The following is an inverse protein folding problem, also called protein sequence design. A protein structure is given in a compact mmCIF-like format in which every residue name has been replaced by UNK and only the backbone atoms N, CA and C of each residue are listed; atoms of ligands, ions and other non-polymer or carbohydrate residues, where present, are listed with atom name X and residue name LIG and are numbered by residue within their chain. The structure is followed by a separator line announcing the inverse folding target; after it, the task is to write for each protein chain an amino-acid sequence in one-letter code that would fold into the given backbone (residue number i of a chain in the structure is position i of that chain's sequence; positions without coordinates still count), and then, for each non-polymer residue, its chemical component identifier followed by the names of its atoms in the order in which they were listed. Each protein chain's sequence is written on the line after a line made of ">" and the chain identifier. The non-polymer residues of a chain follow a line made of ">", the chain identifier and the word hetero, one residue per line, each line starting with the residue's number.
data_IF_953820201300
#
_entry.id   IF_953820201300
#
_cell.length_a   1.000
_cell.length_b   1.000
_cell.length_c   1.000
_cell.angle_alpha   90.00
_cell.angle_beta   90.00
_cell.angle_gamma   90.00
#
_symmetry.space_group_name_H-M   'P 1'
#
loop_
_entity.id
_entity.type
_entity.pdbx_description
1 polymer ?
#
# COMPACT_ATOMS: atom_id res chain seq x y z
N UNK A 1 -20.66 6.61 -18.35
CA UNK A 1 -20.50 7.03 -16.82
C UNK A 1 -18.98 6.23 -16.76
N UNK A 2 -18.58 7.29 -16.33
CA UNK A 2 -17.01 6.77 -15.73
C UNK A 2 -17.32 6.30 -14.22
N UNK A 3 -16.59 5.46 -13.50
CA UNK A 3 -16.67 4.93 -12.23
C UNK A 3 -15.07 5.05 -12.30
N UNK A 4 -14.75 5.21 -11.27
CA UNK A 4 -13.08 5.79 -10.67
C UNK A 4 -12.87 5.65 -9.40
N UNK A 5 -11.49 5.43 -8.76
CA UNK A 5 -11.13 5.37 -7.28
C UNK A 5 -10.36 6.51 -7.35
N UNK A 6 -10.90 7.33 -5.99
CA UNK A 6 -11.03 8.90 -5.80
C UNK A 6 -9.60 8.79 -4.50
N UNK A 7 -9.26 8.03 -3.74
CA UNK A 7 -8.61 7.94 -2.89
C UNK A 7 -7.80 6.28 -2.69
N UNK A 8 -6.58 6.37 -1.65
CA UNK A 8 -6.06 5.69 -1.67
C UNK A 8 -6.94 4.24 -0.68
N UNK A 9 -5.95 3.06 -0.72
CA UNK A 9 -6.47 1.90 0.34
C UNK A 9 -5.35 1.27 0.41
N UNK A 10 -4.07 2.07 1.02
CA UNK A 10 -3.18 0.88 1.65
C UNK A 10 -2.20 2.04 1.96
N UNK A 11 -1.37 1.65 2.86
CA UNK A 11 -0.44 2.65 3.12
C UNK A 11 0.51 3.38 2.56
N UNK A 12 0.56 4.67 2.71
CA UNK A 12 1.12 5.46 1.71
C UNK A 12 1.92 6.29 2.87
N UNK A 13 2.35 5.97 3.85
CA UNK A 13 3.43 6.85 5.18
C UNK A 13 2.94 6.71 6.52
N UNK A 14 3.79 7.09 7.36
CA UNK A 14 3.98 7.22 7.99
C UNK A 14 2.90 8.00 9.26
N UNK A 15 3.44 9.30 9.16
CA UNK A 15 3.04 10.51 9.95
C UNK A 15 2.57 11.56 8.90
N UNK A 16 2.95 11.18 7.64
CA UNK A 16 2.42 12.14 6.48
C UNK A 16 2.15 11.23 5.26
N UNK A 17 1.33 11.96 4.18
CA UNK A 17 1.07 11.12 3.24
C UNK A 17 2.61 11.45 1.95
N UNK A 18 3.34 10.62 2.70
CA UNK A 18 4.66 10.90 2.19
C UNK A 18 4.65 10.33 0.60
N UNK A 19 3.73 9.29 0.07
CA UNK A 19 4.02 8.80 -1.01
C UNK A 19 3.44 9.76 -1.93
N UNK A 20 2.58 10.76 -1.84
CA UNK A 20 1.54 12.00 -1.97
C UNK A 20 0.54 10.69 -2.30
N UNK A 21 0.03 9.63 -1.94
CA UNK A 21 -0.88 9.03 -2.51
C UNK A 21 -2.25 9.75 -2.48
N UNK A 22 -2.94 10.22 -1.66
CA UNK A 22 -3.74 11.17 -1.56
C UNK A 22 -4.17 12.41 -2.94
N UNK A 23 -2.66 12.62 -3.34
CA UNK A 23 -2.75 13.55 -4.53
C UNK A 23 -2.46 13.24 -5.91
N UNK A 24 -2.07 12.05 -5.93
CA UNK A 24 -1.81 11.40 -7.12
C UNK A 24 -3.15 10.54 -7.58
N UNK A 25 -4.25 10.36 -6.69
CA UNK A 25 -5.70 10.02 -6.92
C UNK A 25 -6.48 10.89 -7.34
N UNK A 26 -5.96 12.43 -6.61
CA UNK A 26 -6.72 13.74 -7.39
C UNK A 26 -6.34 13.76 -9.29
N UNK A 27 -5.04 13.40 -9.03
CA UNK A 27 -4.71 13.73 -10.35
C UNK A 27 -4.67 12.66 -11.58
N UNK A 28 -4.96 11.87 -10.74
CA UNK A 28 -5.78 10.37 -11.67
C UNK A 28 -7.07 10.86 -11.95
N UNK A 29 -7.61 10.93 -11.25
CA UNK A 29 -9.35 11.48 -11.01
C UNK A 29 -9.26 12.26 -12.27
N UNK A 30 -8.76 13.80 -12.33
CA UNK A 30 -8.85 14.68 -13.30
C UNK A 30 -7.84 14.11 -14.82
N UNK A 31 -7.16 13.46 -14.76
CA UNK A 31 -6.45 13.13 -15.97
C UNK A 31 -7.34 12.54 -16.70
N UNK A 32 -8.57 11.23 -15.89
CA UNK A 32 -8.81 10.06 -16.35
C UNK A 32 -10.56 11.15 -17.19
N UNK A 33 -10.61 12.53 -16.42
CA UNK A 33 -11.84 13.02 -16.84
C UNK A 33 -11.73 13.88 -18.34
N UNK A 34 -10.43 14.48 -18.21
CA UNK A 34 -10.14 14.95 -18.90
C UNK A 34 -9.85 14.02 -20.65
N UNK A 35 -9.27 13.20 -20.30
CA UNK A 35 -8.89 12.16 -21.57
C UNK A 35 -9.99 11.38 -22.08
N UNK A 36 -11.57 10.98 -21.25
CA UNK A 36 -12.37 10.02 -21.04
C UNK A 36 -13.69 11.22 -21.67
N UNK A 37 -13.68 12.19 -21.36
CA UNK A 37 -14.90 13.64 -21.08
C UNK A 37 -15.85 12.98 -21.25
N UNK A 38 -15.75 12.01 -19.79
CA UNK A 38 -17.13 10.99 -19.70
C UNK A 38 -18.19 12.59 -18.91
N UNK A 39 -19.50 11.81 -19.78
CA UNK A 39 -20.95 12.79 -19.06
C UNK A 39 -21.00 12.90 -17.71
N UNK A 40 -20.95 11.94 -17.23
CA UNK A 40 -20.86 11.26 -15.76
C UNK A 40 -19.67 10.65 -15.08
N UNK A 41 -19.18 11.31 -13.88
CA UNK A 41 -18.08 10.28 -13.11
C UNK A 41 -18.45 9.88 -11.82
N UNK A 42 -18.71 8.90 -11.84
CA UNK A 42 -18.76 8.76 -10.06
C UNK A 42 -17.83 8.07 -9.15
N UNK A 43 -17.42 8.51 -8.07
CA UNK A 43 -16.48 8.24 -7.59
C UNK A 43 -17.10 6.85 -6.65
N UNK A 44 -16.23 5.93 -6.76
CA UNK A 44 -16.72 4.71 -6.15
C UNK A 44 -15.96 3.38 -5.33
N UNK A 45 -14.73 3.96 -5.59
CA UNK A 45 -13.55 2.73 -5.36
C UNK A 45 -12.89 3.67 -4.42
N UNK A 46 -12.29 3.57 -3.53
CA UNK A 46 -11.81 3.51 -2.11
C UNK A 46 -12.41 4.74 -1.26
N UNK A 47 -13.92 4.44 -0.84
CA UNK A 47 -14.25 4.60 0.59
C UNK A 47 -13.87 3.85 1.96
N UNK A 48 -12.64 3.61 1.85
CA UNK A 48 -11.86 2.93 3.06
C UNK A 48 -11.59 4.03 4.26
N UNK A 49 -11.67 3.42 5.67
CA UNK A 49 -11.52 4.09 6.58
C UNK A 49 -10.71 3.20 7.79
N UNK A 50 -9.50 3.64 8.37
CA UNK A 50 -8.52 2.83 8.41
C UNK A 50 -9.13 2.71 10.07
N UNK A 51 -9.51 2.01 10.71
CA UNK A 51 -10.48 1.89 11.94
C UNK A 51 -9.26 0.84 12.47
N UNK A 52 -8.10 1.18 13.13
CA UNK A 52 -7.29 0.33 14.24
C UNK A 52 -6.65 1.42 14.29
N UNK A 53 -5.89 1.55 15.71
CA UNK A 53 -5.21 2.44 16.25
C UNK A 53 -3.85 2.23 15.82
N UNK A 54 -3.47 1.05 15.16
CA UNK A 54 -2.26 0.67 13.94
C UNK A 54 -2.67 1.63 12.85
N UNK A 55 -3.40 2.23 12.09
CA UNK A 55 -3.42 2.79 11.18
C UNK A 55 -4.32 3.90 10.81
N UNK A 56 -5.08 4.22 12.05
CA UNK A 56 -5.84 5.29 12.00
C UNK A 56 -5.27 6.17 11.56
N UNK A 57 -4.20 7.03 11.93
CA UNK A 57 -3.77 8.48 11.38
C UNK A 57 -3.97 8.40 10.02
N UNK A 58 -4.13 7.64 8.99
CA UNK A 58 -3.74 7.59 7.76
C UNK A 58 -5.05 8.54 6.98
N UNK A 59 -6.53 8.43 8.16
CA UNK A 59 -7.50 8.78 7.79
C UNK A 59 -7.78 10.85 7.59
N UNK A 60 -6.33 11.18 8.26
CA UNK A 60 -6.45 12.83 7.81
C UNK A 60 -5.76 13.19 6.59
N UNK A 61 -5.24 12.37 5.70
CA UNK A 61 -4.93 12.41 4.50
C UNK A 61 -5.99 12.19 3.50
N UNK A 62 -6.87 10.94 3.62
CA UNK A 62 -7.72 10.57 2.87
C UNK A 62 -8.78 11.46 2.07
N UNK A 63 -8.67 11.15 0.78
CA UNK A 63 -9.90 11.82 -0.07
C UNK A 63 -11.20 11.70 0.40
N UNK A 64 -12.10 12.30 0.91
CA UNK A 64 -13.17 11.95 0.86
C UNK A 64 -13.96 12.50 0.03
N UNK A 65 -15.28 11.96 -0.13
CA UNK A 65 -16.58 12.42 -1.11
C UNK A 65 -16.68 14.30 -1.06
N UNK A 66 -16.16 14.86 -0.07
CA UNK A 66 -16.43 16.37 0.62
C UNK A 66 -15.49 17.28 -0.08
N UNK A 67 -14.01 16.35 -0.30
CA UNK A 67 -13.00 16.79 -0.36
C UNK A 67 -12.73 17.39 -1.92
N UNK A 68 -13.22 16.31 -2.59
CA UNK A 68 -13.54 16.07 -4.14
C UNK A 68 -14.23 17.15 -4.52
N UNK A 69 -15.52 16.78 -3.96
CA UNK A 69 -16.12 18.29 -4.40
C UNK A 69 -15.78 19.67 -4.44
N UNK A 70 -15.39 19.60 -3.29
CA UNK A 70 -14.20 20.68 -3.39
C UNK A 70 -13.63 21.49 -4.83
N UNK A 71 -12.89 20.33 -5.40
CA UNK A 71 -12.54 20.80 -6.79
C UNK A 71 -13.59 20.70 -7.89
N UNK A 72 -14.74 21.36 -7.51
CA UNK A 72 -15.58 21.82 -8.26
C UNK A 72 -15.56 20.91 -10.21
N UNK A 73 -14.94 19.78 -9.97
CA UNK A 73 -14.82 18.82 -11.33
C UNK A 73 -15.86 18.62 -12.12
N UNK A 74 -15.83 18.89 -13.49
CA UNK A 74 -17.35 18.99 -14.08
C UNK A 74 -17.77 17.42 -14.24
N UNK A 75 -18.75 17.21 -14.18
CA UNK A 75 -19.88 15.75 -14.16
C UNK A 75 -19.72 14.63 -13.02
N UNK A 76 -18.94 15.86 -12.21
CA UNK A 76 -18.57 14.42 -10.96
C UNK A 76 -19.71 14.88 -9.84
N UNK A 77 -20.12 13.23 -9.78
CA UNK A 77 -21.33 12.95 -9.31
C UNK A 77 -21.24 11.97 -7.88
N UNK A 78 -21.30 11.73 -7.14
CA UNK A 78 -21.47 11.52 -5.72
C UNK A 78 -22.73 10.05 -5.16
N UNK A 79 -22.78 8.18 -5.23
CA UNK A 79 -23.61 8.05 -5.02
C UNK A 79 -22.97 7.19 -3.55
N UNK A 80 -24.16 6.52 -3.02
CA UNK A 80 -24.44 5.97 -1.41
C UNK A 80 -24.21 4.35 -1.77
N UNK A 81 -24.11 3.49 -0.57
CA UNK A 81 -24.17 2.40 -1.05
C UNK A 81 -26.06 2.14 -1.24
N UNK A 82 -26.84 1.86 -1.89
CA UNK A 82 -28.19 1.53 -1.75
C UNK A 82 -28.55 2.41 -2.77
N UNK A 83 -27.83 3.74 -3.17
CA UNK A 83 -28.22 4.38 -4.83
C UNK A 83 -28.55 3.79 -5.45
N UNK A 84 -29.70 4.26 -6.53
CA UNK A 84 -30.01 3.78 -7.40
C UNK A 84 -29.53 4.97 -8.62
N UNK A 85 -29.67 4.67 -10.20
CA UNK A 85 -28.99 5.86 -10.97
C UNK A 85 -29.86 5.64 -12.06
N UNK A 86 -31.52 6.37 -12.16
CA UNK A 86 -32.17 6.54 -13.52
C UNK A 86 -31.44 6.71 -14.72
N UNK A 87 -31.86 6.51 -15.48
CA UNK A 87 -31.28 6.34 -16.91
C UNK A 87 -31.98 7.57 -17.61
N UNK A 88 -33.37 7.12 -17.22
CA UNK A 88 -33.85 8.25 -18.44
C UNK A 88 -34.60 9.95 -17.35
N UNK A 89 -34.26 10.11 -16.28
CA UNK A 89 -33.89 11.73 -15.55
C UNK A 89 -32.47 11.46 -15.53
N UNK A 90 -31.28 11.09 -15.68
CA UNK A 90 -29.93 11.60 -15.56
C UNK A 90 -29.54 12.69 -14.61
N UNK A 91 -29.90 12.06 -13.22
CA UNK A 91 -30.09 12.83 -11.98
C UNK A 91 -28.85 12.14 -10.86
N UNK A 92 -28.72 12.65 -10.12
CA UNK A 92 -27.77 12.12 -9.10
C UNK A 92 -28.09 12.99 -7.63
N UNK A 93 -28.61 12.03 -6.32
CA UNK A 93 -28.97 13.00 -5.34
C UNK A 93 -27.55 13.06 -4.36
N UNK A 94 -26.73 13.71 -5.42
CA UNK A 94 -25.43 13.68 -4.85
C UNK A 94 -25.08 14.36 -3.31
N UNK A 95 -25.85 15.67 -3.38
CA UNK A 95 -26.35 16.42 -1.21
C UNK A 95 -26.60 15.44 -0.84
N UNK A 96 -27.32 14.31 -1.13
CA UNK A 96 -27.57 13.37 0.08
C UNK A 96 -26.71 11.89 0.21
N UNK A 97 -26.19 11.86 -0.84
CA UNK A 97 -24.94 10.87 -1.15
C UNK A 97 -23.51 11.09 0.45
N UNK A 98 -23.42 12.43 0.00
CA UNK A 98 -22.22 13.04 0.66
C UNK A 98 -22.99 13.44 2.13
N UNK A 99 -24.11 13.78 2.56
CA UNK A 99 -24.45 13.58 3.61
C UNK A 99 -24.82 12.24 4.74
N UNK A 100 -24.61 11.06 3.80
CA UNK A 100 -24.48 9.78 4.38
C UNK A 100 -23.32 9.81 4.83
N UNK A 101 -22.45 9.77 3.83
CA UNK A 101 -21.10 9.52 4.23
C UNK A 101 -20.34 10.50 5.15
N UNK A 102 -20.89 11.50 5.33
CA UNK A 102 -20.45 12.59 6.41
C UNK A 102 -20.97 12.21 7.85
N UNK A 103 -21.85 11.70 7.94
CA UNK A 103 -22.60 10.62 9.22
C UNK A 103 -21.77 9.46 9.47
N UNK A 104 -21.56 8.46 8.68
CA UNK A 104 -21.16 7.83 8.64
C UNK A 104 -19.64 7.95 9.17
N UNK A 105 -18.61 8.91 8.82
CA UNK A 105 -17.20 9.27 8.89
C UNK A 105 -17.54 9.86 10.80
N UNK A 106 -18.36 10.43 10.81
CA UNK A 106 -18.93 10.93 12.29
C UNK A 106 -18.82 10.06 13.55
N UNK A 107 -19.44 8.74 13.03
CA UNK A 107 -19.72 8.06 13.89
C UNK A 107 -18.70 6.50 14.02
N UNK A 108 -17.76 6.27 13.30
CA UNK A 108 -16.82 5.21 13.36
C UNK A 108 -16.08 5.19 14.24
N UNK A 109 -15.59 4.08 14.40
CA UNK A 109 -15.25 3.67 15.90
C UNK A 109 -13.54 3.28 15.41
N UNK A 110 -12.82 3.56 16.20
CA UNK A 110 -11.23 2.74 16.24
C UNK A 110 -11.05 1.62 17.44
N UNK A 111 -11.24 0.50 16.43
CA UNK A 111 -10.72 -0.48 17.56
C UNK A 111 -9.41 -0.26 17.83
N UNK A 112 -9.33 -0.73 18.87
CA UNK A 112 -7.35 -0.91 19.56
C UNK A 112 -6.63 -1.99 18.95
N UNK A 113 -5.54 -1.33 19.56
CA UNK A 113 -4.38 -2.11 19.09
C UNK A 113 -4.98 -3.74 18.95
N UNK A 114 -4.48 -4.59 18.44
CA UNK A 114 -4.72 -6.09 18.47
C UNK A 114 -4.30 -6.83 19.42
N UNK A 115 -4.66 -8.02 19.92
CA UNK A 115 -4.36 -8.60 21.08
C UNK A 115 -2.79 -9.18 20.83
N UNK A 116 -1.87 -9.26 21.94
CA UNK A 116 -0.79 -9.41 21.74
C UNK A 116 -0.28 -10.71 21.38
N UNK A 117 0.77 -11.42 20.62
CA UNK A 117 0.83 -12.78 19.88
C UNK A 117 2.37 -13.17 20.97
N UNK A 118 2.03 -14.52 21.58
CA UNK A 118 3.50 -15.30 21.79
C UNK A 118 4.34 -14.99 21.30
N UNK A 119 5.73 -14.41 21.61
CA UNK A 119 7.06 -14.66 20.85
C UNK A 119 7.48 -15.43 20.70
N UNK A 120 7.17 -16.48 20.89
CA UNK A 120 8.07 -17.94 20.87
C UNK A 120 6.96 -18.03 19.59
N UNK A 121 5.87 -17.62 18.98
CA UNK A 121 4.92 -17.89 17.73
C UNK A 121 5.85 -16.86 16.84
N UNK A 122 6.12 -15.57 16.86
CA UNK A 122 6.64 -14.53 16.03
C UNK A 122 8.12 -15.69 15.54
N UNK A 123 8.86 -15.88 16.53
CA UNK A 123 10.32 -16.85 16.35
C UNK A 123 10.24 -18.07 15.56
N UNK A 124 9.02 -18.72 15.70
CA UNK A 124 8.41 -19.74 14.87
C UNK A 124 8.33 -19.71 13.19
N UNK A 125 7.06 -18.74 12.89
CA UNK A 125 7.14 -17.77 12.27
C UNK A 125 7.92 -17.22 10.96
N UNK A 126 9.01 -16.54 11.85
CA UNK A 126 10.12 -15.96 11.10
C UNK A 126 10.69 -17.05 10.82
N UNK A 127 11.34 -18.51 11.46
CA UNK A 127 12.31 -19.27 11.55
C UNK A 127 11.92 -20.16 10.04
N UNK A 128 10.34 -20.68 9.99
CA UNK A 128 10.11 -21.44 8.99
C UNK A 128 9.54 -20.58 7.55
N UNK A 129 9.32 -18.82 7.82
CA UNK A 129 9.99 -18.11 6.41
C UNK A 129 10.88 -18.15 6.06
N UNK A 130 12.01 -18.02 6.74
CA UNK A 130 13.57 -17.95 6.39
C UNK A 130 13.98 -18.94 5.98
N UNK A 131 13.56 -20.55 6.20
CA UNK A 131 13.49 -21.98 5.96
C UNK A 131 13.00 -21.79 4.45
N UNK A 132 11.93 -21.22 3.88
CA UNK A 132 11.07 -21.41 2.99
C UNK A 132 11.64 -20.49 1.82
N UNK A 133 12.13 -19.18 2.64
CA UNK A 133 12.91 -19.01 2.04
C UNK A 133 14.29 -19.48 1.08
N UNK A 134 14.99 -19.76 1.73
CA UNK A 134 16.03 -20.35 1.37
C UNK A 134 16.33 -21.42 0.64
N UNK A 135 15.25 -22.54 1.40
CA UNK A 135 14.78 -23.37 -0.28
C UNK A 135 14.35 -23.05 -1.50
N UNK A 136 13.70 -21.71 -1.74
CA UNK A 136 13.32 -21.21 -3.21
C UNK A 136 14.35 -20.29 -3.55
N UNK A 137 14.92 -19.41 -3.04
CA UNK A 137 16.24 -18.02 -3.31
C UNK A 137 17.05 -18.99 -3.39
N UNK A 138 18.28 -18.77 -4.45
CA UNK A 138 19.45 -18.96 -4.80
C UNK A 138 20.45 -18.61 -3.79
N UNK A 139 21.13 -18.52 -3.34
CA UNK A 139 22.10 -17.87 -1.93
C UNK A 139 22.52 -16.65 -1.95
N UNK A 140 23.36 -16.42 -3.67
CA UNK A 140 23.64 -15.12 -3.70
C UNK A 140 22.05 -13.94 -3.78
N UNK A 141 21.63 -14.57 -4.78
CA UNK A 141 20.05 -13.14 -4.37
C UNK A 141 19.71 -13.55 -2.83
N UNK A 142 19.98 -14.13 -1.97
CA UNK A 142 19.68 -14.01 -1.01
C UNK A 142 20.79 -12.97 0.26
N UNK A 143 21.81 -12.77 -0.22
CA UNK A 143 23.15 -12.02 -0.05
C UNK A 143 23.18 -10.79 -0.34
N UNK A 144 21.54 -10.43 -1.43
CA UNK A 144 21.71 -8.91 -1.97
C UNK A 144 20.56 -8.57 -0.84
N UNK A 145 19.98 -9.36 0.22
CA UNK A 145 19.13 -8.58 1.06
C UNK A 145 19.82 -8.20 2.44
N UNK A 146 19.43 -6.85 3.03
CA UNK A 146 20.62 -6.75 3.59
C UNK A 146 19.54 -7.13 5.24
N UNK A 147 20.29 -7.46 6.45
CA UNK A 147 19.63 -7.27 7.36
C UNK A 147 18.83 -5.92 7.82
N UNK A 148 17.31 -6.57 8.90
CA UNK A 148 16.79 -5.20 9.56
C UNK A 148 16.23 -5.60 10.49
N UNK A 149 15.43 -4.96 11.24
CA UNK A 149 14.87 -5.08 12.58
C UNK A 149 13.53 -4.04 12.21
N UNK A 150 12.82 -5.22 13.22
CA UNK A 150 11.17 -4.62 13.80
C UNK A 150 11.07 -4.45 14.97
N UNK A 151 10.87 -3.12 15.60
CA UNK A 151 10.53 -2.99 17.01
C UNK A 151 8.93 -3.58 17.02
N UNK A 152 8.83 -4.31 17.74
CA UNK A 152 7.52 -4.61 18.42
C UNK A 152 6.73 -4.53 19.90
N UNK A 153 6.55 -2.93 19.50
CA UNK A 153 5.91 -2.48 20.13
C UNK A 153 5.04 -2.90 21.37
N UNK A 154 4.34 -3.32 21.42
CA UNK A 154 3.18 -4.03 22.57
C UNK A 154 3.73 -5.10 23.71
N UNK A 155 5.48 -5.42 23.27
CA UNK A 155 5.74 -6.46 23.57
C UNK A 155 7.19 -5.70 24.16
N UNK A 156 7.50 -4.56 24.04
CA UNK A 156 8.73 -3.96 23.93
C UNK A 156 9.92 -4.59 23.10
N UNK A 157 10.19 -5.22 22.31
CA UNK A 157 10.67 -6.19 21.95
C UNK A 157 11.32 -5.94 20.88
N UNK A 158 12.48 -6.13 20.58
CA UNK A 158 13.00 -6.00 19.08
C UNK A 158 13.55 -7.32 18.07
N UNK A 159 12.93 -7.47 16.69
CA UNK A 159 13.10 -8.52 16.06
C UNK A 159 13.94 -8.35 15.16
N UNK A 160 15.40 -8.78 14.87
CA UNK A 160 16.26 -8.93 14.16
C UNK A 160 16.36 -9.98 13.19
N UNK A 161 15.84 -9.88 12.02
CA UNK A 161 16.07 -10.55 10.77
C UNK A 161 17.45 -10.23 9.65
N UNK A 162 17.81 -11.22 9.72
CA UNK A 162 19.19 -11.83 8.69
C UNK A 162 18.55 -13.29 7.82
N UNK A 163 18.62 -12.57 6.49
CA UNK A 163 17.68 -13.62 5.35
C UNK A 163 18.89 -14.36 4.78
N UNK A 164 19.66 -13.17 5.00
CA UNK A 164 21.08 -13.84 3.89
C UNK A 164 21.35 -15.16 4.75
N UNK A 165 21.57 -14.99 6.24
CA UNK A 165 22.37 -16.31 7.30
C UNK A 165 21.33 -16.84 7.74
N UNK A 166 20.05 -16.53 7.09
CA UNK A 166 18.27 -16.85 7.50
C UNK A 166 18.71 -17.32 9.29
N UNK A 167 19.21 -16.38 10.17
CA UNK A 167 18.98 -16.61 11.61
C UNK A 167 17.76 -15.43 11.61
N UNK A 168 17.33 -15.47 12.94
CA UNK A 168 16.45 -14.14 13.48
C UNK A 168 17.26 -14.37 14.98
N UNK A 169 16.62 -13.18 15.79
CA UNK A 169 16.89 -12.56 17.35
C UNK A 169 15.54 -11.90 17.57
N UNK A 170 15.25 -12.34 18.96
CA UNK A 170 14.31 -11.47 19.35
C UNK A 170 14.89 -11.44 21.09
N UNK A 171 14.64 -9.86 20.95
CA UNK A 171 15.87 -9.51 22.68
C UNK A 171 14.70 -8.43 22.93
N UNK A 172 14.94 -8.01 24.30
CA UNK A 172 15.05 -6.63 24.64
C UNK A 172 15.71 -5.58 24.69
N UNK A 173 15.02 -4.69 23.04
CA UNK A 173 16.08 -3.43 22.53
C UNK A 173 16.03 -2.46 23.72
N UNK A 174 17.10 -1.71 23.78
CA UNK A 174 17.31 -0.55 24.50
C UNK A 174 16.56 0.69 23.69
N UNK A 175 16.78 2.28 24.20
CA UNK A 175 15.94 2.72 23.49
C UNK A 175 16.26 3.30 22.24
N UNK A 176 17.94 3.19 22.08
CA UNK A 176 18.59 3.09 20.78
C UNK A 176 18.04 2.28 19.78
N UNK A 177 18.13 0.71 20.16
CA UNK A 177 18.12 -0.13 19.31
C UNK A 177 16.34 0.24 18.75
N UNK A 178 15.59 0.06 19.67
CA UNK A 178 14.09 0.63 19.37
C UNK A 178 13.96 1.42 18.67
N UNK A 179 14.84 2.59 18.53
CA UNK A 179 14.69 3.94 17.71
C UNK A 179 15.69 3.57 16.56
N UNK A 180 16.43 2.64 16.68
CA UNK A 180 16.49 2.41 14.99
C UNK A 180 16.62 1.52 14.30
N UNK A 181 14.89 0.40 15.08
CA UNK A 181 15.02 -0.32 14.23
C UNK A 181 13.72 0.01 12.74
N UNK A 182 14.01 -0.40 11.81
CA UNK A 182 13.72 0.02 10.75
C UNK A 182 11.90 0.33 10.76
N UNK A 183 11.57 -0.85 10.65
CA UNK A 183 9.82 -0.94 11.12
C UNK A 183 9.28 -0.61 12.65
N UNK A 184 8.46 -0.36 12.39
CA UNK A 184 7.34 -0.26 14.34
C UNK A 184 6.43 -1.36 13.92
N UNK A 185 5.70 -1.72 14.79
CA UNK A 185 4.60 -2.68 14.53
C UNK A 185 3.82 -3.15 15.74
N UNK A 186 2.86 -3.93 15.83
CA UNK A 186 2.46 -4.57 17.04
C UNK A 186 2.81 -6.19 16.61
N UNK A 187 2.95 -7.27 17.65
CA UNK A 187 3.65 -8.79 17.65
C UNK A 187 2.40 -9.34 16.57
N UNK A 188 0.95 -8.76 16.57
CA UNK A 188 -0.08 -9.77 15.72
C UNK A 188 0.97 -9.65 14.34
N UNK A 189 0.88 -8.00 13.88
CA UNK A 189 1.04 -7.51 12.35
C UNK A 189 2.57 -8.53 12.15
N UNK A 190 3.46 -8.21 13.09
CA UNK A 190 4.65 -8.86 12.80
C UNK A 190 4.79 -10.78 13.22
N UNK A 191 4.03 -11.54 13.74
CA UNK A 191 3.41 -12.68 13.14
C UNK A 191 2.84 -12.79 12.19
N UNK A 192 1.88 -11.88 11.75
CA UNK A 192 0.76 -12.57 10.17
C UNK A 192 1.86 -11.99 9.21
N UNK A 193 2.75 -11.16 9.39
CA UNK A 193 4.03 -10.75 8.32
C UNK A 193 4.84 -12.22 8.03
N UNK A 194 5.09 -12.61 8.68
CA UNK A 194 5.74 -14.00 8.79
C UNK A 194 5.02 -15.42 8.15
N UNK A 195 4.13 -15.22 9.13
CA UNK A 195 3.28 -16.40 9.31
C UNK A 195 2.74 -17.21 7.67
N UNK A 196 2.52 -15.90 6.98
CA UNK A 196 1.82 -16.04 5.84
C UNK A 196 2.56 -16.00 4.66
N UNK A 197 2.52 -16.21 3.67
CA UNK A 197 3.49 -16.01 2.40
C UNK A 197 2.56 -14.67 1.84
N UNK A 198 1.79 -14.10 1.91
CA UNK A 198 1.25 -12.95 1.58
C UNK A 198 1.25 -12.36 2.81
N UNK A 199 1.68 -12.38 3.95
CA UNK A 199 1.16 -11.14 5.15
C UNK A 199 1.65 -10.06 4.82
N UNK A 200 3.04 -10.07 4.27
CA UNK A 200 3.66 -8.44 4.00
C UNK A 200 2.46 -7.64 3.17
N UNK A 201 1.89 -8.47 2.19
CA UNK A 201 1.03 -7.77 1.43
C UNK A 201 0.22 -7.16 1.73
N UNK A 202 -0.67 -7.78 3.17
CA UNK A 202 -1.65 -7.77 3.95
C UNK A 202 -0.86 -6.26 4.59
N UNK A 203 0.19 -6.32 5.46
CA UNK A 203 0.68 -5.91 6.33
C UNK A 203 0.83 -3.94 5.60
N UNK A 204 0.57 -3.98 4.11
CA UNK A 204 1.16 -2.99 3.45
C UNK A 204 -0.23 -2.57 2.58
N UNK A 205 -1.10 -3.25 2.99
CA UNK A 205 -2.97 -2.88 2.63
C UNK A 205 -3.72 -2.60 3.38
N UNK A 206 -2.71 -3.14 4.59
CA UNK A 206 -3.77 -2.45 6.17
C UNK A 206 -2.75 -1.54 6.84
N UNK A 207 -1.63 -1.19 6.58
CA UNK A 207 -0.69 0.25 7.16
C UNK A 207 -0.47 0.03 8.45
N UNK A 208 -0.84 -0.99 9.26
CA UNK A 208 -0.91 -0.96 10.50
C UNK A 208 1.03 -1.44 10.73
N UNK A 209 1.66 -0.80 9.70
CA UNK A 209 2.94 -0.72 10.70
C UNK A 209 3.99 0.74 10.38
N UNK A 210 4.90 1.00 10.63
CA UNK A 210 5.97 2.52 10.16
C UNK A 210 7.11 2.28 9.58
N UNK A 211 7.35 2.14 8.15
CA UNK A 211 8.87 3.01 7.73
C UNK A 211 9.51 3.66 8.16
N UNK A 212 10.50 3.29 9.13
CA UNK A 212 10.88 4.82 9.70
C UNK A 212 11.83 5.28 8.94
N UNK A 213 12.56 4.85 7.67
CA UNK A 213 13.55 4.88 6.84
C UNK A 213 12.81 5.70 5.67
N UNK A 214 11.61 5.57 5.33
CA UNK A 214 10.77 6.02 4.17
C UNK A 214 10.93 7.16 3.68
N UNK A 215 10.75 8.43 4.47
CA UNK A 215 11.16 9.56 4.20
C UNK A 215 12.25 9.89 3.54
N UNK A 216 13.41 8.95 3.95
CA UNK A 216 14.80 9.46 3.84
C UNK A 216 15.01 8.51 2.50
N UNK A 217 14.01 7.38 2.38
CA UNK A 217 14.84 6.66 0.65
C UNK A 217 13.62 6.64 0.07
N UNK A 218 12.27 7.05 0.06
CA UNK A 218 11.31 6.69 -0.97
C UNK A 218 10.79 5.73 -1.83
N UNK A 219 9.98 5.79 -2.35
CA UNK A 219 9.74 4.53 -3.43
C UNK A 219 10.73 3.61 -4.01
N UNK A 220 12.08 4.55 -4.32
CA UNK A 220 13.09 4.39 -5.35
C UNK A 220 14.14 3.42 -4.74
N UNK A 221 14.12 3.79 -3.42
CA UNK A 221 15.88 2.78 -2.35
C UNK A 221 14.49 2.51 -1.06
N UNK A 222 13.48 2.79 -0.96
CA UNK A 222 12.95 3.07 0.67
C UNK A 222 12.46 1.42 0.42
N UNK A 223 11.97 0.30 -0.09
CA UNK A 223 11.41 -0.69 0.09
C UNK A 223 12.76 -1.62 0.47
N UNK A 224 12.56 -1.85 1.74
CA UNK A 224 13.63 -3.15 2.23
C UNK A 224 13.77 -4.26 0.32
N UNK A 225 15.22 -4.19 0.76
CA UNK A 225 15.42 -5.73 -0.65
C UNK A 225 14.34 -7.08 0.11
N UNK A 226 14.27 -7.05 1.45
CA UNK A 226 13.50 -8.01 2.00
C UNK A 226 11.93 -7.90 0.99
N UNK A 227 11.36 -6.79 1.10
CA UNK A 227 9.91 -6.73 0.73
C UNK A 227 9.78 -6.95 -0.54
N UNK A 228 11.06 -6.59 -1.41
CA UNK A 228 10.92 -6.51 -2.87
C UNK A 228 11.29 -8.21 -3.16
N UNK A 229 11.65 -9.13 -2.08
CA UNK A 229 11.80 -9.99 -2.94
C UNK A 229 10.80 -11.11 -2.09
N UNK A 230 10.06 -10.90 -0.71
CA UNK A 230 8.64 -11.29 -0.69
C UNK A 230 7.43 -11.61 -1.40
N UNK A 231 7.11 -9.95 -1.97
CA UNK A 231 6.41 -9.99 -3.04
C UNK A 231 6.67 -11.03 -4.03
N UNK A 232 8.00 -10.64 -4.60
CA UNK A 232 8.62 -11.82 -5.67
C UNK A 232 8.06 -13.29 -5.49
N UNK A 233 8.70 -13.56 -3.85
CA UNK A 233 8.16 -14.65 -3.87
C UNK A 233 6.68 -15.75 -3.60
N UNK A 234 6.01 -14.55 -3.03
CA UNK A 234 4.72 -14.68 -2.81
C UNK A 234 3.68 -14.76 -4.71
N UNK A 235 4.18 -13.96 -5.43
CA UNK A 235 3.92 -14.18 -6.31
C UNK A 235 4.61 -15.71 -7.41
N UNK A 236 4.15 -16.35 -7.95
CA UNK A 236 4.39 -17.61 -8.60
C UNK A 236 5.83 -17.52 -9.48
N UNK A 237 6.54 -16.51 -9.44
CA UNK A 237 7.67 -16.38 -10.64
C UNK A 237 8.91 -17.21 -10.22
N UNK A 238 8.91 -17.96 -9.10
CA UNK A 238 9.89 -18.10 -8.64
C UNK A 238 9.66 -19.28 -8.44
N UNK A 239 8.79 -20.05 -8.21
CA UNK A 239 8.55 -21.47 -8.26
C UNK A 239 8.70 -22.11 -9.01
N UNK A 240 8.96 -21.89 -10.43
CA UNK A 240 10.36 -22.34 -11.67
C UNK A 240 9.00 -23.56 -11.66
N UNK A 241 8.68 -23.95 -11.14
CA UNK A 241 8.08 -25.48 -11.67
C UNK A 241 6.94 -25.35 -12.84
N UNK A 242 6.65 -24.33 -13.23
CA UNK A 242 6.17 -24.19 -14.73
C UNK A 242 6.99 -22.90 -15.53
N UNK A 243 7.53 -23.78 -16.39
CA UNK A 243 8.52 -22.45 -17.39
C UNK A 243 8.02 -21.70 -18.26
N UNK A 244 6.65 -21.85 -18.40
CA UNK A 244 5.78 -21.14 -18.89
C UNK A 244 5.05 -19.95 -18.23
N UNK A 245 4.89 -20.30 -17.48
CA UNK A 245 4.54 -18.99 -16.17
C UNK A 245 5.68 -18.52 -15.60
N UNK A 246 7.11 -18.86 -15.97
CA UNK A 246 8.17 -17.90 -15.58
C UNK A 246 8.42 -16.84 -16.56
N UNK A 247 8.45 -17.49 -17.96
CA UNK A 247 8.37 -16.62 -19.11
C UNK A 247 7.30 -15.44 -19.18
N UNK A 248 6.16 -15.68 -19.05
CA UNK A 248 5.10 -15.03 -19.51
C UNK A 248 5.07 -13.88 -18.00
N UNK A 249 5.85 -14.29 -17.08
CA UNK A 249 5.87 -13.61 -16.19
C UNK A 249 7.37 -12.24 -16.31
N UNK A 250 8.22 -13.01 -16.98
CA UNK A 250 9.28 -12.14 -17.58
C UNK A 250 8.91 -10.97 -18.51
N UNK A 251 7.99 -11.39 -19.80
CA UNK A 251 7.68 -11.21 -20.45
C UNK A 251 6.73 -9.75 -20.15
N UNK A 252 6.01 -10.06 -19.13
CA UNK A 252 5.09 -9.00 -18.36
C UNK A 252 6.18 -8.08 -17.93
N UNK A 253 6.88 -7.94 -16.84
CA UNK A 253 7.92 -7.32 -16.55
C UNK A 253 9.09 -6.20 -17.44
N UNK A 254 8.92 -7.14 -18.66
CA UNK A 254 9.89 -6.23 -19.50
C UNK A 254 8.70 -5.32 -20.46
N UNK A 255 7.40 -5.82 -20.41
CA UNK A 255 6.25 -4.63 -20.80
C UNK A 255 6.09 -3.96 -20.05
N UNK A 256 5.92 -4.10 -18.78
CA UNK A 256 5.82 -2.93 -17.72
C UNK A 256 7.23 -2.01 -17.94
N UNK A 257 8.43 -2.00 -17.94
CA UNK A 257 9.52 -1.46 -18.29
C UNK A 257 9.43 -0.05 -19.69
N UNK A 258 8.78 -1.40 -20.49
CA UNK A 258 8.62 -0.55 -21.55
C UNK A 258 7.36 1.01 -21.47
N UNK A 259 6.71 0.39 -20.66
CA UNK A 259 5.20 1.37 -19.92
C UNK A 259 5.84 2.59 -19.53
N UNK A 260 6.98 2.08 -18.41
CA UNK A 260 7.35 3.06 -18.10
C UNK A 260 8.39 4.01 -18.66
N UNK A 261 9.23 3.71 -19.83
CA UNK A 261 9.74 4.42 -20.68
C UNK A 261 8.84 5.38 -21.55
N UNK A 262 8.14 4.86 -21.62
CA UNK A 262 6.79 5.64 -22.52
C UNK A 262 6.41 6.97 -22.04
N UNK A 263 6.10 6.56 -20.29
CA UNK A 263 5.58 7.71 -19.63
C UNK A 263 6.47 9.02 -19.42
N UNK A 264 7.90 8.38 -19.36
CA UNK A 264 8.96 9.33 -19.27
C UNK A 264 9.59 9.96 -20.74
N UNK A 265 9.54 9.16 -22.00
CA UNK A 265 9.07 9.90 -23.17
C UNK A 265 8.36 10.74 -23.76
N UNK A 266 7.40 10.55 -23.35
CA UNK A 266 5.84 11.34 -22.97
C UNK A 266 5.96 12.78 -22.65
N UNK A 267 6.64 12.91 -21.57
CA UNK A 267 6.81 14.30 -20.81
C UNK A 267 7.51 14.97 -21.75
N UNK A 268 8.58 14.55 -22.99
CA UNK A 268 9.78 15.15 -23.47
C UNK A 268 9.47 15.50 -24.75
N UNK A 269 8.12 15.31 -25.19
CA UNK A 269 7.58 15.71 -26.52
C UNK A 269 6.56 16.44 -26.08
N UNK A 270 6.66 17.61 -25.82
CA UNK A 270 5.36 18.84 -25.37
C UNK A 270 5.54 20.14 -25.33
N UNK A 271 7.22 21.05 -26.11
CA UNK A 271 7.20 21.90 -25.95
C UNK A 271 8.16 22.09 -27.63
N UNK A 272 7.28 22.83 -28.41
CA UNK A 272 8.23 22.84 -29.92
C UNK A 272 7.00 23.08 -31.26
N UNK A 273 7.28 24.44 -30.99
CA UNK A 273 6.49 24.98 -32.83
C UNK A 273 5.15 25.26 -32.30
N UNK A 274 5.11 26.37 -32.36
CA UNK A 274 5.16 27.63 -33.68
C UNK A 274 5.10 29.03 -33.29
N UNK A 275 5.92 29.84 -33.01
CA UNK A 275 6.07 31.08 -33.94
C UNK A 275 5.32 31.46 -34.80
N UNK A 276 4.25 32.12 -35.13
CA UNK A 276 4.02 33.00 -36.41
C UNK A 276 2.61 33.78 -35.70
#
# INVERSE_FOLDING_TARGET
>A
MLFTQFSFAQWVGNDCDEDHGAERKIEQLTQQIEVFKPEFTVPTASFVYFCNEENCRMNHWMNTPDSIARLKLKGVNFMYPGDEWDSDSRTFEDMQARERYRADYANLQIDPTPDPVEISQIGQAVEKRLQEMKSKVPTPLLKRIPPFAIYIHDLEKVLEVDPARGNHRIFEGNTQQRQAARYEMCSQVAWFTFAFPWGLNTALSSGMFRDRQFAEKGWKNGWSPFFKWQIRLSTEVFRFTDVKGSLRTINFWWRKKGVKFFQYTGTLRGVGVADE
#
